data_IF_020854100720
#
_entry.id   IF_020854100720
#
_cell.length_a   1.000
_cell.length_b   1.000
_cell.length_c   1.000
_cell.angle_alpha   90.00
_cell.angle_beta   90.00
_cell.angle_gamma   90.00
#
_symmetry.space_group_name_H-M   'P 1'
#
loop_
_entity.id
_entity.type
_entity.pdbx_description
1 polymer ?
#
# COMPACT_ATOMS: atom_id res chain seq x y z
N UNK A 1 -3.32 -3.23 5.60
CA UNK A 1 -2.24 -3.56 6.32
C UNK A 1 -2.56 -4.82 7.28
N UNK A 2 -3.67 -5.07 8.30
CA UNK A 2 -3.67 -6.24 8.94
C UNK A 2 -3.18 -7.62 8.54
N UNK A 3 -3.26 -7.90 6.86
CA UNK A 3 -2.47 -9.12 6.30
C UNK A 3 -1.42 -9.23 6.53
N UNK A 4 -0.87 -7.74 6.20
CA UNK A 4 0.40 -8.02 6.46
C UNK A 4 1.22 -7.92 7.43
N UNK A 5 0.44 -7.48 8.66
CA UNK A 5 0.82 -7.96 10.17
C UNK A 5 0.51 -9.24 10.20
N UNK A 6 -0.52 -9.87 9.67
CA UNK A 6 -0.15 -11.55 10.25
C UNK A 6 0.52 -12.44 9.30
N UNK A 7 0.65 -11.95 7.77
CA UNK A 7 1.87 -12.65 7.36
C UNK A 7 2.95 -12.63 7.83
N UNK A 8 3.96 -11.38 8.41
CA UNK A 8 4.95 -10.96 8.82
C UNK A 8 5.15 -11.63 11.08
N UNK A 9 3.91 -12.04 11.11
CA UNK A 9 4.04 -12.52 12.80
C UNK A 9 4.59 -14.03 12.89
N UNK A 10 5.57 -14.27 13.58
CA UNK A 10 6.80 -15.28 13.62
C UNK A 10 7.38 -15.20 12.68
N UNK A 11 7.71 -14.42 11.48
CA UNK A 11 8.58 -14.47 10.26
C UNK A 11 10.38 -14.26 10.83
N UNK A 12 11.15 -14.88 9.95
CA UNK A 12 12.72 -14.74 10.67
C UNK A 12 12.83 -13.72 8.99
N UNK A 13 12.34 -13.28 8.44
CA UNK A 13 12.45 -12.42 7.49
C UNK A 13 12.58 -10.92 8.20
N UNK A 14 11.53 -10.63 9.15
CA UNK A 14 11.01 -9.69 9.42
C UNK A 14 10.03 -9.45 9.90
N UNK A 15 9.79 -8.17 11.05
CA UNK A 15 8.64 -7.76 11.76
C UNK A 15 7.98 -6.11 11.47
N UNK A 16 6.38 -6.07 11.82
CA UNK A 16 5.55 -5.34 11.71
C UNK A 16 6.27 -4.68 12.59
N UNK A 17 7.24 -3.21 12.89
CA UNK A 17 7.66 -2.45 14.30
C UNK A 17 6.55 -0.93 14.05
N UNK A 18 6.18 -0.68 12.90
CA UNK A 18 5.08 0.54 13.57
C UNK A 18 3.79 0.72 12.45
N UNK A 19 2.45 0.80 12.52
CA UNK A 19 1.73 0.99 11.72
C UNK A 19 1.68 2.84 12.34
N UNK A 20 1.68 3.50 10.69
CA UNK A 20 1.80 4.55 10.80
C UNK A 20 0.19 5.12 9.92
N UNK A 21 -0.46 6.43 10.71
CA UNK A 21 -1.52 6.62 9.82
C UNK A 21 -1.44 8.27 9.63
N UNK A 22 -2.30 9.11 8.38
CA UNK A 22 -1.94 10.64 8.35
C UNK A 22 -3.48 10.70 9.04
N UNK A 23 -4.25 9.66 9.32
CA UNK A 23 -5.70 10.66 9.49
C UNK A 23 -5.76 9.82 10.77
N UNK A 24 -6.20 10.78 12.32
CA UNK A 24 -6.20 10.29 13.54
C UNK A 24 -7.85 9.44 13.80
N UNK A 25 -7.62 8.08 14.27
CA UNK A 25 -9.07 6.96 14.74
C UNK A 25 -9.39 6.48 13.18
N UNK A 26 -8.09 6.35 12.23
CA UNK A 26 -8.20 5.35 11.32
C UNK A 26 -8.26 3.92 11.87
N UNK A 27 -9.53 3.14 11.70
CA UNK A 27 -9.30 1.77 12.01
C UNK A 27 -8.27 0.42 12.03
N UNK A 28 -7.46 1.21 11.28
CA UNK A 28 -5.62 0.32 11.03
C UNK A 28 -5.04 0.25 12.53
N UNK A 29 -5.27 1.43 13.25
CA UNK A 29 -4.22 2.15 14.43
C UNK A 29 -4.96 1.06 15.79
N UNK A 30 -6.77 0.75 15.71
CA UNK A 30 -6.76 0.14 16.77
C UNK A 30 -6.41 -1.22 16.61
N UNK A 31 -6.77 -2.22 15.74
CA UNK A 31 -6.60 -3.10 14.89
C UNK A 31 -4.78 -3.69 15.18
N UNK A 32 -4.06 -2.42 14.80
CA UNK A 32 -2.32 -2.82 15.19
C UNK A 32 -2.12 -3.09 16.77
N UNK A 33 -3.00 -2.07 17.46
CA UNK A 33 -2.26 -1.85 18.79
C UNK A 33 -2.75 -3.45 19.14
N UNK A 34 -4.02 -3.73 18.84
CA UNK A 34 -5.01 -5.08 19.28
C UNK A 34 -4.24 -6.60 19.29
N UNK A 35 -2.85 -5.80 18.27
CA UNK A 35 -1.66 -7.17 17.64
C UNK A 35 -0.54 -6.83 18.64
N UNK A 36 -0.57 -5.70 19.40
CA UNK A 36 0.84 -5.06 19.97
C UNK A 36 2.04 -4.86 18.75
N UNK A 37 1.60 -4.19 18.06
CA UNK A 37 2.02 -3.15 17.10
C UNK A 37 1.69 -1.95 17.60
N UNK A 38 3.38 -1.25 17.37
CA UNK A 38 3.55 0.23 17.88
C UNK A 38 2.56 1.18 16.35
N UNK A 39 2.31 2.38 17.04
CA UNK A 39 0.89 2.71 16.44
C UNK A 39 1.50 4.58 16.38
N UNK A 40 1.45 5.20 15.46
CA UNK A 40 1.50 6.62 15.37
C UNK A 40 0.47 7.00 14.06
N UNK A 41 0.33 8.63 14.71
CA UNK A 41 -0.53 9.24 13.34
C UNK A 41 0.18 10.70 13.88
N UNK A 42 0.41 11.27 12.12
CA UNK A 42 0.94 12.43 12.18
C UNK A 42 -0.06 13.08 11.11
N UNK A 43 -0.39 13.69 12.10
CA UNK A 43 -1.83 14.24 11.19
C UNK A 43 -2.01 15.16 10.21
N UNK A 44 -1.78 15.06 9.12
CA UNK A 44 -1.44 15.36 8.03
C UNK A 44 -2.26 17.33 7.62
N UNK A 45 -3.41 17.43 8.37
CA UNK A 45 -4.10 18.68 8.69
C UNK A 45 -3.66 19.42 9.53
N UNK A 46 -2.52 19.24 10.39
CA UNK A 46 -1.88 19.95 11.46
C UNK A 46 -0.64 20.92 10.80
N UNK A 47 -0.43 20.62 9.50
CA UNK A 47 0.57 21.05 8.81
C UNK A 47 -0.17 21.94 7.50
N UNK A 48 -1.15 21.81 6.83
CA UNK A 48 -1.85 22.47 6.25
C UNK A 48 -1.36 22.45 4.76
N UNK A 49 -0.17 23.41 4.16
CA UNK A 49 0.17 23.17 3.03
C UNK A 49 1.82 22.66 3.25
N UNK A 50 2.03 23.02 4.27
CA UNK A 50 3.59 22.58 4.72
C UNK A 50 3.55 21.15 4.30
N UNK A 51 4.10 20.78 3.05
CA UNK A 51 4.09 19.31 2.71
C UNK A 51 5.64 18.72 3.43
N UNK A 52 6.52 19.47 3.34
CA UNK A 52 8.00 19.59 3.93
C UNK A 52 8.16 18.89 5.03
N UNK A 53 7.53 20.13 5.95
CA UNK A 53 7.28 19.84 7.67
C UNK A 53 6.17 18.53 7.76
N UNK A 54 5.57 17.91 7.19
CA UNK A 54 4.36 16.88 7.13
C UNK A 54 5.15 15.78 6.79
N UNK A 55 6.04 15.95 5.59
CA UNK A 55 6.73 14.44 5.62
C UNK A 55 7.97 14.49 6.01
N UNK A 56 8.65 15.45 6.69
CA UNK A 56 9.54 15.36 8.01
C UNK A 56 9.40 14.56 9.55
N UNK A 57 8.14 15.29 10.03
CA UNK A 57 7.65 14.38 10.84
C UNK A 57 6.89 12.72 10.31
N UNK A 58 6.59 12.58 9.35
CA UNK A 58 6.68 10.76 8.66
C UNK A 58 7.91 10.28 8.85
N UNK A 59 8.87 11.34 8.56
CA UNK A 59 10.32 10.66 8.27
C UNK A 59 10.92 10.05 9.80
N UNK A 60 10.50 10.96 10.79
CA UNK A 60 11.00 11.56 11.92
C UNK A 60 10.27 9.96 12.99
N UNK A 61 9.13 9.58 12.88
CA UNK A 61 8.21 8.45 13.04
C UNK A 61 8.91 7.08 12.66
N UNK A 62 9.33 6.98 11.30
CA UNK A 62 9.91 5.93 10.83
C UNK A 62 11.21 5.77 11.13
N UNK A 63 12.08 6.53 11.52
CA UNK A 63 13.53 6.71 11.92
C UNK A 63 13.63 6.32 13.33
N UNK A 64 12.54 6.42 14.29
CA UNK A 64 12.61 6.53 15.69
C UNK A 64 12.13 5.02 15.63
N UNK A 65 11.28 4.50 15.00
CA UNK A 65 10.91 3.24 15.02
C UNK A 65 11.87 1.98 13.98
N UNK A 66 13.08 2.45 13.39
CA UNK A 66 13.93 1.56 13.14
C UNK A 66 13.28 0.81 11.59
N UNK A 67 12.71 1.72 11.23
CA UNK A 67 12.07 1.62 10.19
C UNK A 67 12.64 0.82 9.16
N UNK A 68 13.30 -0.51 8.29
CA UNK A 68 13.96 -0.60 7.38
C UNK A 68 13.31 -0.77 5.30
N UNK A 69 11.93 -1.01 5.94
CA UNK A 69 11.23 -0.86 4.89
C UNK A 69 9.92 -0.75 4.93
N UNK A 70 8.82 0.69 4.36
CA UNK A 70 7.64 1.00 4.05
C UNK A 70 6.76 0.19 3.26
N UNK A 71 5.57 0.14 3.79
CA UNK A 71 4.61 -0.51 2.85
C UNK A 71 3.13 0.30 3.10
N UNK A 72 2.82 0.98 1.81
CA UNK A 72 1.99 1.82 1.55
C UNK A 72 0.37 0.59 1.62
N UNK A 73 -0.50 1.11 2.82
CA UNK A 73 -1.85 0.22 2.28
C UNK A 73 -3.08 1.18 2.44
N UNK A 74 -3.51 1.61 1.81
CA UNK A 74 -4.65 3.29 1.56
C UNK A 74 -4.27 4.33 1.76
N UNK A 75 -2.77 4.74 1.92
CA UNK A 75 -2.41 6.10 1.69
C UNK A 75 -2.61 6.99 0.89
N UNK A 76 -3.49 7.88 0.61
CA UNK A 76 -4.02 8.52 -0.07
C UNK A 76 -3.90 9.85 -0.26
N UNK A 77 -2.25 9.86 -0.44
CA UNK A 77 -1.65 11.23 -0.40
C UNK A 77 -0.15 10.81 -1.54
N UNK A 78 0.06 12.28 -2.07
CA UNK A 78 1.44 12.32 -3.22
C UNK A 78 2.34 12.67 -2.24
N UNK A 79 3.36 11.83 -2.14
CA UNK A 79 4.79 12.27 -1.29
C UNK A 79 5.74 12.60 -2.34
N UNK A 80 6.31 13.67 -1.99
CA UNK A 80 7.15 14.33 -2.58
C UNK A 80 8.54 13.36 -2.98
N UNK A 81 8.87 13.96 -4.44
CA UNK A 81 10.31 13.10 -4.92
C UNK A 81 11.72 12.93 -4.00
N UNK A 82 11.84 14.04 -3.02
CA UNK A 82 12.78 13.69 -2.04
C UNK A 82 12.24 12.95 -1.25
N UNK A 83 11.13 12.31 -0.38
CA UNK A 83 10.82 11.50 0.68
C UNK A 83 10.64 10.12 -0.16
N UNK A 84 10.48 10.14 -1.41
CA UNK A 84 10.30 8.73 -1.96
C UNK A 84 11.72 8.30 -2.79
N UNK A 85 12.53 9.35 -2.61
CA UNK A 85 14.36 9.09 -3.10
C UNK A 85 14.99 8.23 -1.80
N UNK A 86 14.53 8.97 -0.27
CA UNK A 86 15.05 8.46 0.77
C UNK A 86 14.56 6.61 1.08
N UNK A 87 13.51 6.24 0.45
CA UNK A 87 12.86 5.08 0.90
C UNK A 87 13.24 4.59 -0.73
N UNK A 88 14.06 4.81 -1.47
CA UNK A 88 14.60 4.11 -3.05
C UNK A 88 14.40 3.01 -2.85
N UNK A 89 13.56 2.02 -3.39
CA UNK A 89 14.28 0.36 -3.42
C UNK A 89 13.06 -0.14 -2.26
N UNK A 90 12.72 0.51 -1.33
CA UNK A 90 12.55 0.40 0.25
C UNK A 90 10.97 0.89 0.68
N UNK A 91 10.17 1.16 -0.50
CA UNK A 91 8.80 1.67 -0.40
C UNK A 91 7.90 0.65 -1.63
N UNK A 92 6.80 0.06 -0.95
CA UNK A 92 5.81 -0.69 -1.57
C UNK A 92 4.73 0.00 -1.46
N UNK A 93 3.72 -0.33 -2.54
CA UNK A 93 2.66 0.54 -2.78
C UNK A 93 1.48 -0.75 -3.40
N UNK A 94 0.55 -0.94 -3.15
CA UNK A 94 -0.64 -1.73 -3.51
C UNK A 94 -2.09 -1.05 -3.72
N UNK A 95 -1.80 -1.46 -5.76
CA UNK A 95 -2.68 0.06 -6.28
C UNK A 95 -3.82 -1.15 -6.75
N UNK A 96 -5.02 -0.38 -6.50
CA UNK A 96 -6.15 -1.11 -6.65
C UNK A 96 -6.71 -1.31 -8.22
N UNK A 97 -6.26 -1.81 -9.64
CA UNK A 97 -6.10 -1.39 -10.79
C UNK A 97 -4.72 -3.03 -11.39
N UNK A 98 -4.90 -2.93 -12.45
CA UNK A 98 -3.72 -3.59 -13.30
C UNK A 98 -3.14 -2.57 -14.37
N UNK A 99 -2.27 -2.47 -13.29
CA UNK A 99 -1.50 -1.00 -13.81
C UNK A 99 -0.52 -1.93 -15.23
N UNK A 100 -0.27 -1.03 -16.30
CA UNK A 100 -0.69 0.95 -16.36
C UNK A 100 -1.71 1.27 -16.28
N UNK A 101 -2.65 0.20 -16.40
CA UNK A 101 -4.47 0.42 -16.25
C UNK A 101 -4.56 1.36 -15.04
N UNK A 102 -5.51 2.80 -15.81
CA UNK A 102 -6.05 3.29 -14.48
C UNK A 102 -4.53 3.73 -13.15
N UNK A 103 -4.10 4.47 -13.19
CA UNK A 103 -3.44 4.88 -11.89
C UNK A 103 -3.97 6.06 -11.82
N UNK A 104 -3.58 6.41 -10.18
CA UNK A 104 -4.48 6.96 -9.52
C UNK A 104 -5.72 6.73 -8.92
N UNK A 105 -6.52 7.68 -8.78
CA UNK A 105 -8.11 7.53 -8.34
C UNK A 105 -8.98 7.01 -9.25
N UNK A 106 -10.11 6.01 -8.67
CA UNK A 106 -11.37 5.81 -9.10
C UNK A 106 -11.26 4.54 -10.05
N UNK A 107 -10.30 3.64 -9.65
CA UNK A 107 -9.50 2.37 -10.59
C UNK A 107 -10.91 2.17 -10.98
N UNK A 108 -11.59 1.81 -9.89
CA UNK A 108 -12.82 0.05 -9.87
C UNK A 108 -13.94 0.93 -11.01
N UNK A 109 -14.42 2.25 -10.77
CA UNK A 109 -15.51 3.35 -11.63
C UNK A 109 -14.88 2.76 -13.03
N UNK A 110 -13.34 3.28 -13.41
CA UNK A 110 -12.79 3.40 -14.37
C UNK A 110 -13.06 2.16 -15.27
N UNK A 111 -12.65 1.14 -14.48
CA UNK A 111 -12.53 -0.09 -15.02
C UNK A 111 -14.47 -0.64 -15.72
N UNK A 112 -14.84 -0.43 -14.69
CA UNK A 112 -16.68 -0.91 -15.21
C UNK A 112 -17.39 0.15 -16.27
N UNK A 113 -16.63 1.51 -16.41
CA UNK A 113 -17.24 2.05 -17.56
C UNK A 113 -15.72 2.02 -18.72
N UNK A 114 -15.19 1.37 -18.93
CA UNK A 114 -14.73 0.69 -19.86
C UNK A 114 -14.70 -0.26 -20.51
N UNK A 115 -16.04 -0.88 -19.36
CA UNK A 115 -16.50 -2.09 -20.03
C UNK A 115 -14.97 -3.53 -19.88
N UNK A 116 -14.18 -2.75 -18.88
CA UNK A 116 -13.38 -4.21 -19.01
C UNK A 116 -13.85 -5.55 -18.36
N UNK A 117 -13.34 -6.29 -19.10
CA UNK A 117 -13.35 -8.22 -18.54
C UNK A 117 -12.79 -8.35 -17.73
N UNK A 118 -11.65 -7.55 -17.42
CA UNK A 118 -10.49 -8.05 -15.98
C UNK A 118 -10.49 -6.77 -15.23
N UNK A 119 -11.00 -7.15 -14.01
CA UNK A 119 -9.96 -6.07 -12.81
C UNK A 119 -8.88 -6.77 -12.01
N UNK A 120 -8.35 -5.62 -11.00
CA UNK A 120 -7.34 -6.46 -9.94
C UNK A 120 -6.45 -5.12 -9.35
N UNK A 121 -5.35 -6.04 -8.59
CA UNK A 121 -4.47 -5.18 -7.65
C UNK A 121 -3.50 -5.68 -8.59
N UNK A 122 -2.42 -4.49 -7.89
CA UNK A 122 -0.61 -4.27 -8.52
C UNK A 122 -0.19 -3.74 -6.98
N UNK A 123 1.12 -4.74 -6.62
CA UNK A 123 2.02 -4.42 -6.06
C UNK A 123 2.95 -3.99 -6.52
N UNK A 124 3.77 -2.76 -6.03
CA UNK A 124 5.25 -2.23 -6.85
C UNK A 124 5.56 -1.51 -6.41
N UNK A 125 6.73 -0.99 -6.52
CA UNK A 125 7.87 -0.43 -5.61
C UNK A 125 7.47 1.34 -5.67
N UNK A 126 7.23 2.05 -4.70
CA UNK A 126 7.12 3.09 -5.01
C UNK A 126 8.11 4.04 -5.53
N UNK A 127 8.14 5.00 -6.88
CA UNK A 127 9.56 6.10 -7.28
C UNK A 127 8.25 7.64 -7.65
N UNK A 128 9.02 8.40 -7.94
CA UNK A 128 8.73 9.58 -8.10
C UNK A 128 7.41 9.36 -9.48
N UNK A 129 7.25 9.21 -10.16
CA UNK A 129 6.62 8.67 -11.22
C UNK A 129 4.92 8.10 -10.59
N UNK A 130 3.79 8.63 -10.14
CA UNK A 130 2.78 8.16 -9.43
C UNK A 130 2.53 7.21 -10.31
N UNK A 131 2.25 5.90 -9.30
CA UNK A 131 1.91 4.61 -9.82
C UNK A 131 2.71 3.89 -11.28
N UNK A 132 4.12 4.64 -11.06
CA UNK A 132 4.86 4.42 -12.48
C UNK A 132 5.92 2.99 -12.46
N UNK A 133 6.31 3.01 -11.13
CA UNK A 133 7.39 2.10 -10.17
C UNK A 133 7.48 0.77 -10.94
N UNK A 134 8.42 -0.48 -10.84
CA UNK A 134 8.42 -1.39 -11.03
C UNK A 134 7.48 -2.36 -10.32
N UNK A 135 6.65 -3.00 -11.42
CA UNK A 135 5.77 -4.21 -10.82
C UNK A 135 6.49 -5.69 -10.06
N UNK A 136 5.59 -5.76 -9.18
CA UNK A 136 6.40 -6.79 -8.55
C UNK A 136 5.43 -7.39 -8.16
N UNK A 137 3.89 -7.61 -8.55
CA UNK A 137 3.03 -8.70 -8.72
C UNK A 137 1.89 -7.95 -8.77
N UNK A 138 0.45 -9.15 -9.63
CA UNK A 138 -0.59 -8.60 -10.19
C UNK A 138 -1.68 -9.74 -9.91
N UNK A 139 -2.70 -9.37 -9.64
CA UNK A 139 -3.98 -10.22 -8.61
C UNK A 139 -5.07 -9.87 -9.54
N UNK A 140 -5.57 -10.85 -10.68
CA UNK A 140 -6.88 -10.61 -11.59
C UNK A 140 -8.30 -10.93 -11.23
N UNK A 141 -9.27 -10.41 -11.16
CA UNK A 141 -10.32 -10.49 -10.79
C UNK A 141 -11.31 -10.37 -12.32
N UNK A 142 -12.44 -11.38 -12.16
CA UNK A 142 -13.44 -11.07 -13.15
C UNK A 142 -14.01 -10.18 -12.89
N UNK A 143 -14.67 -8.86 -13.83
CA UNK A 143 -15.49 -8.35 -13.90
C UNK A 143 -16.82 -8.66 -14.17
N UNK A 144 -18.06 -8.58 -13.65
CA UNK A 144 -19.47 -9.88 -13.60
C UNK A 144 -20.47 -8.72 -14.32
N UNK A 145 -20.91 -8.80 -14.70
CA UNK A 145 -22.13 -7.85 -15.72
C UNK A 145 -23.37 -7.32 -14.33
N UNK A 146 -22.90 -7.85 -13.36
CA UNK A 146 -23.92 -7.04 -12.59
C UNK A 146 -23.15 -6.20 -11.61
N UNK A 147 -22.07 -6.25 -11.93
CA UNK A 147 -20.83 -5.63 -10.42
C UNK A 147 -20.97 -3.82 -10.45
N UNK A 148 -21.52 -3.44 -9.34
CA UNK A 148 -21.25 -2.24 -8.75
C UNK A 148 -19.54 -1.94 -8.86
N UNK A 149 -19.30 -0.68 -8.67
CA UNK A 149 -18.17 -0.08 -7.97
C UNK A 149 -17.90 -1.43 -6.50
N UNK A 150 -18.65 -0.72 -5.80
CA UNK A 150 -18.39 -1.65 -4.56
C UNK A 150 -18.20 -2.95 -4.52
N UNK A 151 -19.04 -3.77 -5.26
CA UNK A 151 -18.70 -5.23 -5.18
C UNK A 151 -17.45 -5.53 -5.88
N UNK A 152 -17.14 -5.02 -6.80
CA UNK A 152 -15.90 -5.26 -7.64
C UNK A 152 -14.43 -4.67 -6.85
N UNK A 153 -15.15 -3.77 -5.51
CA UNK A 153 -13.94 -2.78 -4.80
C UNK A 153 -13.36 -4.45 -3.92
N UNK A 154 -14.81 -4.97 -3.50
CA UNK A 154 -14.57 -5.48 -2.46
C UNK A 154 -14.27 -7.14 -3.08
N UNK A 155 -13.83 -7.66 -4.28
CA UNK A 155 -13.22 -8.79 -4.92
C UNK A 155 -12.06 -8.48 -5.09
N UNK A 156 -11.35 -6.96 -5.81
CA UNK A 156 -10.06 -6.79 -5.55
C UNK A 156 -9.27 -6.90 -4.01
N UNK A 157 -10.07 -6.39 -3.44
CA UNK A 157 -9.25 -6.32 -1.81
C UNK A 157 -9.00 -7.88 -1.39
N UNK A 158 -10.18 -8.67 -1.49
CA UNK A 158 -9.56 -9.74 -1.51
C UNK A 158 -8.44 -10.15 -1.49
N UNK A 159 -8.29 -10.00 -3.07
CA UNK A 159 -7.04 -10.10 -3.82
C UNK A 159 -5.32 -9.43 -3.41
N UNK A 160 -6.04 -8.55 -2.89
CA UNK A 160 -5.03 -7.00 -2.41
C UNK A 160 -4.20 -8.28 -1.22
N UNK A 161 -4.90 -8.47 -0.02
CA UNK A 161 -5.06 -9.33 0.97
C UNK A 161 -4.20 -10.41 1.23
N UNK A 162 -3.96 -11.28 -0.43
CA UNK A 162 -3.15 -12.20 -0.49
C UNK A 162 -2.22 -12.09 -1.16
N UNK A 163 -2.00 -11.22 -2.03
CA UNK A 163 -0.71 -10.47 -3.18
C UNK A 163 0.07 -9.77 -2.39
N UNK A 164 -0.15 -8.53 -1.87
CA UNK A 164 0.69 -8.15 -0.80
C UNK A 164 1.19 -8.58 0.09
N UNK A 165 1.05 -9.41 1.18
CA UNK A 165 1.69 -10.38 1.58
C UNK A 165 2.67 -11.39 0.79
N UNK A 166 2.49 -11.79 0.02
CA UNK A 166 2.99 -12.70 -0.42
C UNK A 166 4.14 -12.06 -1.35
N UNK A 167 3.85 -10.85 -1.90
CA UNK A 167 5.52 -10.19 -2.91
C UNK A 167 6.06 -9.18 -1.52
N UNK A 168 5.32 -8.85 -0.53
CA UNK A 168 6.27 -8.61 0.43
C UNK A 168 7.50 -9.84 1.19
N UNK A 169 6.60 -10.75 1.37
CA UNK A 169 7.60 -12.19 1.71
C UNK A 169 9.16 -12.13 0.79
N UNK A 170 8.72 -12.10 -0.33
CA UNK A 170 9.81 -12.31 -1.26
C UNK A 170 10.85 -11.07 -1.26
N UNK A 171 9.80 -9.88 -1.50
CA UNK A 171 11.29 -8.57 -1.67
C UNK A 171 11.79 -8.86 0.07
N UNK A 172 11.59 -9.32 1.33
CA UNK A 172 11.99 -9.75 1.95
C UNK A 172 13.45 -10.66 1.73
N UNK A 173 12.71 -11.92 1.43
CA UNK A 173 14.41 -12.47 1.15
C UNK A 173 15.21 -12.51 -0.20
N UNK A 174 15.03 -10.91 -0.86
CA UNK A 174 15.96 -10.62 -1.70
C UNK A 174 15.68 -11.03 -3.12
N UNK A 175 14.23 -11.43 -3.51
CA UNK A 175 13.64 -11.94 -4.67
C UNK A 175 12.50 -10.47 -5.44
N UNK A 176 12.71 -9.90 -5.83
CA UNK A 176 12.13 -8.83 -6.70
C UNK A 176 11.26 -9.49 -7.95
N UNK A 177 11.57 -11.34 -8.60
CA UNK A 177 10.31 -10.81 -9.50
C UNK A 177 9.29 -11.33 -9.09
N UNK A 178 8.64 -11.03 -10.18
CA UNK A 178 7.30 -10.19 -10.51
C UNK A 178 6.15 -11.84 -9.84
N UNK A 179 5.00 -11.51 -9.22
CA UNK A 179 4.18 -12.80 -8.96
C UNK A 179 2.81 -12.48 -9.34
N UNK A 180 2.37 -13.43 -10.34
CA UNK A 180 0.97 -13.09 -10.93
C UNK A 180 0.48 -13.89 -9.86
N UNK A 181 -0.81 -13.70 -9.53
CA UNK A 181 -1.74 -14.90 -9.00
C UNK A 181 -3.79 -14.21 -9.37
#
# INVERSE_FOLDING_TARGET
MVALAREMAGSDLGRVVLVLSNVPGAGGLEKSAALGIGTAVVDHRAFGADRAGFEAALQDELIVAGVDMVCLAGFMRILSANFVRAWAGRMLNVHPSLLPKYPGLHTHARALAAGDAEAGCTVHLVTEDLDGGPILGQARVPVLPADTEATLAARVLAQEHRLYPAVLRRVLAGDMTRVDV
#
